data_IF_353230244595
#
_entry.id   IF_353230244595
#
_cell.length_a   1.000
_cell.length_b   1.000
_cell.length_c   1.000
_cell.angle_alpha   90.00
_cell.angle_beta   90.00
_cell.angle_gamma   90.00
#
_symmetry.space_group_name_H-M   'P 1'
#
loop_
_entity.id
_entity.type
_entity.pdbx_description
1 polymer ?
#
# COMPACT_ATOMS: atom_id res chain seq x y z
N UNK A 1 -76.38 -3.87 5.83
CA UNK A 1 -75.18 -2.83 6.39
C UNK A 1 -74.12 -3.57 6.31
N UNK A 2 -73.67 -3.22 4.87
CA UNK A 2 -72.12 -3.76 4.45
C UNK A 2 -70.93 -2.78 5.22
N UNK A 3 -70.17 -3.14 5.41
CA UNK A 3 -69.01 -2.06 5.80
C UNK A 3 -68.19 -2.51 4.82
N UNK A 4 -67.75 -2.04 3.41
CA UNK A 4 -66.75 -1.55 2.37
C UNK A 4 -65.48 -1.08 3.55
N UNK A 5 -64.53 -2.16 3.51
CA UNK A 5 -63.47 -1.80 4.03
C UNK A 5 -62.51 -1.03 2.90
N UNK A 6 -62.53 0.51 2.77
CA UNK A 6 -61.68 0.84 1.94
C UNK A 6 -60.32 -0.08 2.37
N UNK A 7 -59.31 -0.61 1.81
CA UNK A 7 -58.06 -0.72 1.78
C UNK A 7 -57.73 0.32 1.14
N UNK A 8 -57.44 0.71 2.01
CA UNK A 8 -56.18 2.31 1.58
C UNK A 8 -54.58 1.55 1.12
N UNK A 9 -54.93 1.48 -0.36
CA UNK A 9 -53.77 1.64 -1.55
C UNK A 9 -52.53 2.61 -0.73
N UNK A 10 -51.84 3.07 -0.23
CA UNK A 10 -50.69 3.30 0.25
C UNK A 10 -49.94 4.26 -1.20
N UNK A 11 -49.45 4.96 -1.33
CA UNK A 11 -49.07 5.15 -2.70
C UNK A 11 -47.93 3.98 -3.16
N UNK A 12 -48.09 3.74 -4.13
CA UNK A 12 -47.08 2.71 -4.65
C UNK A 12 -45.44 3.40 -4.82
N UNK A 13 -44.65 2.36 -4.20
CA UNK A 13 -43.40 2.85 -3.59
C UNK A 13 -43.08 3.31 -5.61
N UNK A 14 -43.06 4.56 -5.95
CA UNK A 14 -42.11 4.41 -7.46
C UNK A 14 -40.72 4.05 -7.71
N UNK A 15 -40.28 4.34 -6.94
CA UNK A 15 -38.74 3.73 -6.44
C UNK A 15 -38.57 2.36 -6.47
N UNK A 16 -39.56 1.44 -5.87
CA UNK A 16 -39.11 0.21 -6.41
C UNK A 16 -40.13 -0.29 -7.61
N UNK A 17 -40.73 0.87 -8.89
CA UNK A 17 -41.48 0.38 -9.81
C UNK A 17 -40.04 0.65 -10.84
N UNK A 18 -39.13 1.42 -11.00
CA UNK A 18 -37.96 1.40 -11.90
C UNK A 18 -37.45 -0.01 -12.12
N UNK A 19 -36.81 -0.12 -13.94
CA UNK A 19 -36.51 -1.40 -13.96
C UNK A 19 -34.91 -1.54 -13.13
N UNK A 20 -34.59 -3.02 -13.11
CA UNK A 20 -33.34 -3.38 -12.40
C UNK A 20 -32.15 -2.88 -12.67
N UNK A 21 -31.70 -2.48 -13.97
CA UNK A 21 -30.77 -1.51 -14.38
C UNK A 21 -30.69 -0.18 -13.97
N UNK A 22 -31.83 0.30 -13.75
CA UNK A 22 -31.77 1.58 -13.71
C UNK A 22 -31.60 2.02 -11.97
N UNK A 23 -32.12 0.66 -11.09
CA UNK A 23 -31.83 0.42 -9.76
C UNK A 23 -30.20 0.03 -9.75
N UNK A 24 -29.72 -0.39 -10.35
CA UNK A 24 -28.34 -1.03 -10.22
C UNK A 24 -26.96 0.39 -10.50
N UNK A 25 -27.58 1.15 -11.39
CA UNK A 25 -27.10 2.46 -11.86
C UNK A 25 -27.58 3.38 -10.89
N UNK A 26 -28.36 3.92 -10.16
CA UNK A 26 -28.60 4.17 -8.64
C UNK A 26 -27.61 3.72 -7.98
N UNK A 27 -27.46 2.35 -7.22
CA UNK A 27 -26.97 1.57 -6.10
C UNK A 27 -25.15 2.27 -6.81
N UNK A 28 -24.83 2.05 -8.36
CA UNK A 28 -23.34 2.37 -8.12
C UNK A 28 -22.96 3.85 -8.34
N UNK A 29 -23.66 4.73 -8.46
CA UNK A 29 -23.79 5.83 -7.93
C UNK A 29 -23.32 6.78 -6.66
N UNK A 30 -24.29 5.33 -5.81
CA UNK A 30 -23.76 5.55 -4.22
C UNK A 30 -22.48 4.75 -3.69
N UNK A 31 -21.83 4.49 -4.61
CA UNK A 31 -20.38 4.00 -4.57
C UNK A 31 -19.88 3.76 -3.66
N UNK A 32 -20.52 3.18 -2.77
CA UNK A 32 -20.53 2.24 -1.08
C UNK A 32 -21.28 1.71 -0.89
N UNK A 33 -20.61 -0.30 -0.64
CA UNK A 33 -21.79 -1.12 -0.21
C UNK A 33 -22.78 -1.08 0.98
N UNK A 34 -22.28 -0.02 1.71
CA UNK A 34 -22.96 0.26 2.74
C UNK A 34 -24.48 0.73 2.84
N UNK A 35 -24.03 1.89 2.05
CA UNK A 35 -25.20 2.87 1.54
C UNK A 35 -26.32 2.31 0.70
N UNK A 36 -25.69 1.49 -0.52
CA UNK A 36 -25.86 0.04 -1.03
C UNK A 36 -27.05 -0.42 -0.38
N UNK A 37 -26.47 -1.18 0.70
CA UNK A 37 -27.25 -1.95 1.49
C UNK A 37 -28.17 -1.54 2.54
N UNK A 38 -28.46 -0.08 2.31
CA UNK A 38 -28.79 1.05 3.28
C UNK A 38 -30.51 0.68 2.34
N UNK A 39 -30.27 1.22 0.92
CA UNK A 39 -31.35 0.83 0.51
C UNK A 39 -32.17 0.16 0.31
N UNK A 40 -31.46 -1.27 1.01
CA UNK A 40 -32.06 -2.57 1.54
C UNK A 40 -33.61 -2.18 1.71
N UNK A 41 -33.76 -1.30 3.03
CA UNK A 41 -34.71 -0.75 4.09
C UNK A 41 -35.68 0.19 3.24
N UNK A 42 -35.36 0.69 1.79
CA UNK A 42 -36.29 1.41 0.91
C UNK A 42 -37.72 0.29 0.42
N UNK A 43 -37.51 -0.80 0.28
CA UNK A 43 -38.27 -1.64 -0.35
C UNK A 43 -37.39 -3.66 -0.13
N UNK A 44 -38.09 -4.48 -0.55
CA UNK A 44 -37.69 -6.03 -0.36
C UNK A 44 -37.23 -5.70 -1.88
N UNK A 45 -37.46 -5.00 -2.86
CA UNK A 45 -36.97 -5.39 -4.35
C UNK A 45 -35.31 -5.00 -4.29
N UNK A 46 -34.93 -4.15 -2.96
CA UNK A 46 -33.89 -3.63 -3.22
C UNK A 46 -32.38 -4.88 -2.75
N UNK A 47 -33.22 -5.11 -1.16
CA UNK A 47 -32.09 -6.22 -0.84
C UNK A 47 -31.47 -7.13 -2.11
N UNK A 48 -30.35 -7.13 -1.36
CA UNK A 48 -29.35 -8.09 -2.31
C UNK A 48 -29.11 -7.26 -3.59
N UNK A 49 -29.45 -6.17 -4.52
CA UNK A 49 -29.69 -5.80 -5.60
C UNK A 49 -28.02 -5.14 -5.97
N UNK A 50 -27.41 -4.63 -4.67
CA UNK A 50 -26.24 -4.10 -4.32
C UNK A 50 -25.15 -5.19 -4.22
N UNK A 51 -25.64 -6.37 -4.22
CA UNK A 51 -24.66 -7.58 -4.46
C UNK A 51 -24.27 -7.85 -5.76
N UNK A 52 -25.19 -7.33 -6.93
CA UNK A 52 -24.48 -7.85 -8.47
C UNK A 52 -24.38 -6.39 -8.48
N UNK A 53 -23.65 -5.00 -8.18
CA UNK A 53 -22.96 -3.82 -8.82
C UNK A 53 -21.45 -4.96 -9.24
N UNK A 54 -20.97 -4.56 -10.62
CA UNK A 54 -19.53 -4.36 -10.91
C UNK A 54 -18.68 -4.06 -10.25
N UNK A 55 -18.62 -2.49 -9.66
CA UNK A 55 -18.06 -1.73 -8.95
C UNK A 55 -18.29 -1.55 -7.64
N UNK A 56 -17.68 -2.19 -6.13
CA UNK A 56 -18.53 -2.54 -4.91
C UNK A 56 -17.18 -1.79 -4.63
N UNK A 57 -17.33 -0.86 -3.64
CA UNK A 57 -16.45 -0.15 -2.83
C UNK A 57 -16.99 -0.75 -0.85
N UNK A 58 -16.24 -1.64 -0.86
CA UNK A 58 -16.12 -1.61 0.96
C UNK A 58 -15.11 -1.50 1.84
N UNK A 59 -15.97 -0.70 2.59
CA UNK A 59 -15.21 0.19 3.49
C UNK A 59 -15.59 -0.15 4.74
N UNK A 60 -14.70 -0.48 4.95
CA UNK A 60 -14.13 -1.24 7.15
C UNK A 60 -13.49 0.00 7.64
N UNK A 61 -14.40 0.93 8.47
CA UNK A 61 -13.63 1.90 8.96
C UNK A 61 -13.55 2.21 10.53
N UNK A 62 -12.57 2.06 11.35
CA UNK A 62 -12.36 2.61 12.60
C UNK A 62 -13.39 1.03 13.30
N UNK A 63 -13.12 -0.32 13.05
CA UNK A 63 -14.34 -1.32 13.18
C UNK A 63 -13.18 -1.81 14.14
N UNK A 64 -13.45 -3.09 15.69
CA UNK A 64 -12.01 -3.63 16.51
C UNK A 64 -11.69 -4.51 15.11
N UNK A 65 -10.75 -5.62 15.33
CA UNK A 65 -10.14 -6.19 14.10
C UNK A 65 -11.20 -7.52 14.05
N UNK A 66 -11.63 -8.23 14.96
CA UNK A 66 -12.88 -9.05 15.51
C UNK A 66 -13.87 -9.22 14.13
N UNK A 67 -13.93 -8.00 14.41
CA UNK A 67 -15.59 -7.16 13.95
C UNK A 67 -15.12 -7.01 12.16
N UNK A 68 -14.08 -6.74 11.52
CA UNK A 68 -13.91 -6.52 10.58
C UNK A 68 -13.79 -8.02 10.38
N UNK A 69 -12.91 -8.75 10.42
CA UNK A 69 -12.41 -10.41 10.31
C UNK A 69 -13.71 -11.16 10.06
N UNK A 70 -15.01 -11.32 11.26
CA UNK A 70 -15.74 -11.85 10.65
C UNK A 70 -16.94 -11.08 9.43
N UNK A 71 -16.77 -9.96 9.32
CA UNK A 71 -17.88 -9.71 8.31
C UNK A 71 -17.01 -9.75 6.82
N UNK A 72 -15.26 -9.58 6.71
CA UNK A 72 -14.60 -10.07 5.97
C UNK A 72 -15.34 -11.97 5.28
N UNK A 73 -14.81 -12.61 6.32
CA UNK A 73 -15.06 -14.22 6.00
C UNK A 73 -16.56 -14.28 6.14
N UNK A 74 -17.34 -13.40 6.56
CA UNK A 74 -18.98 -14.19 5.60
C UNK A 74 -19.11 -13.23 4.44
N UNK A 75 -18.14 -12.06 3.92
CA UNK A 75 -18.48 -11.72 2.84
C UNK A 75 -17.67 -12.83 1.96
N UNK A 76 -16.77 -13.06 2.02
CA UNK A 76 -15.71 -13.88 1.26
C UNK A 76 -16.95 -15.14 1.23
N UNK A 77 -17.31 -15.63 2.11
CA UNK A 77 -17.80 -16.98 2.35
C UNK A 77 -19.34 -16.82 1.04
N UNK A 78 -19.77 -15.78 1.04
CA UNK A 78 -21.15 -15.02 0.98
C UNK A 78 -20.46 -14.91 -0.93
N UNK A 79 -19.26 -14.85 -0.96
CA UNK A 79 -19.19 -14.62 -2.60
C UNK A 79 -19.53 -15.14 -3.63
N UNK A 80 -20.43 -14.64 -4.86
CA UNK A 80 -20.89 -15.29 -5.51
C UNK A 80 -19.88 -15.48 -6.83
N UNK A 81 -19.72 -16.24 -7.76
CA UNK A 81 -18.94 -15.94 -9.06
C UNK A 81 -19.02 -14.65 -9.47
N UNK A 82 -18.71 -13.88 -10.09
CA UNK A 82 -19.41 -12.80 -10.91
C UNK A 82 -19.14 -11.28 -10.00
N UNK A 83 -19.54 -11.04 -8.29
CA UNK A 83 -19.31 -9.97 -7.93
C UNK A 83 -18.10 -9.48 -7.67
N UNK A 84 -18.00 -8.20 -8.26
CA UNK A 84 -16.63 -8.04 -8.23
C UNK A 84 -16.01 -6.76 -7.40
N UNK A 85 -15.45 -6.87 -6.13
CA UNK A 85 -15.06 -5.75 -5.40
C UNK A 85 -13.54 -5.05 -6.26
N UNK A 86 -14.17 -3.91 -6.62
CA UNK A 86 -13.06 -2.72 -7.12
C UNK A 86 -12.33 -2.09 -5.85
N UNK A 87 -12.67 -1.80 -4.84
CA UNK A 87 -12.39 -1.17 -3.76
C UNK A 87 -12.58 -1.72 -2.62
N UNK A 88 -11.05 -2.32 -2.02
CA UNK A 88 -11.37 -3.08 -0.65
C UNK A 88 -10.43 -2.44 0.30
N UNK A 89 -11.10 -1.37 1.43
CA UNK A 89 -10.36 -0.78 2.34
C UNK A 89 -10.67 -0.84 3.73
N UNK A 90 -9.67 -1.02 4.32
CA UNK A 90 -9.83 -2.20 5.90
C UNK A 90 -8.72 -0.82 6.50
N UNK A 91 -9.45 -0.26 7.66
CA UNK A 91 -9.12 0.46 8.47
C UNK A 91 -9.31 -0.29 9.66
N UNK A 92 -8.29 -0.63 10.30
CA UNK A 92 -8.75 -1.54 11.90
C UNK A 92 -9.13 0.17 12.77
N UNK A 93 -9.83 -0.18 14.27
CA UNK A 93 -9.70 0.90 14.95
C UNK A 93 -8.16 0.60 16.16
N UNK A 94 -8.09 2.03 16.60
CA UNK A 94 -7.09 1.86 17.17
C UNK A 94 -6.99 1.36 18.34
N UNK A 95 -7.08 0.36 18.60
CA UNK A 95 -6.90 -1.00 20.01
C UNK A 95 -5.48 -1.00 19.87
N UNK A 96 -5.20 -1.09 21.40
CA UNK A 96 -4.01 -1.19 21.98
C UNK A 96 -3.87 -2.94 22.06
N UNK A 97 -2.78 -3.58 21.25
CA UNK A 97 -3.18 -4.87 21.18
C UNK A 97 -1.99 -5.48 20.44
N UNK A 98 -2.53 -6.98 20.49
CA UNK A 98 -1.07 -7.89 19.74
C UNK A 98 -2.35 -9.03 18.81
N UNK A 99 -2.32 -8.76 17.41
CA UNK A 99 -3.12 -9.79 16.71
C UNK A 99 -2.23 -10.78 16.47
N UNK A 100 -2.27 -12.76 16.84
CA UNK A 100 -1.98 -13.58 16.02
C UNK A 100 -1.87 -13.17 14.87
N UNK A 101 -0.52 -13.82 13.93
CA UNK A 101 -0.14 -13.82 12.59
C UNK A 101 -0.82 -14.99 11.94
N UNK A 102 -1.74 -15.44 12.37
CA UNK A 102 -2.79 -16.68 11.79
C UNK A 102 -3.60 -15.85 11.62
N UNK A 103 -4.09 -15.04 12.75
CA UNK A 103 -5.56 -14.21 12.41
C UNK A 103 -5.45 -13.28 11.06
N UNK A 104 -4.53 -12.95 10.94
CA UNK A 104 -4.04 -11.32 10.51
C UNK A 104 -3.96 -12.66 8.70
N UNK A 105 -3.20 -13.70 8.39
CA UNK A 105 -3.26 -13.95 7.11
C UNK A 105 -4.51 -14.45 7.14
N UNK A 106 -5.18 -15.48 7.99
CA UNK A 106 -6.66 -15.66 7.42
C UNK A 106 -7.52 -14.50 6.87
N UNK A 107 -7.12 -13.29 7.57
CA UNK A 107 -8.01 -11.87 7.23
C UNK A 107 -7.68 -11.67 5.57
N UNK A 108 -6.30 -11.64 5.17
CA UNK A 108 -5.42 -11.64 3.96
C UNK A 108 -6.03 -12.52 2.94
N UNK A 109 -6.35 -13.54 3.66
CA UNK A 109 -6.81 -14.63 2.57
C UNK A 109 -8.19 -14.74 2.53
N UNK A 110 -8.91 -14.29 3.20
CA UNK A 110 -10.46 -13.83 3.03
C UNK A 110 -10.22 -12.35 1.82
N UNK A 111 -9.70 -11.44 2.17
CA UNK A 111 -9.19 -10.00 1.35
C UNK A 111 -8.96 -10.83 -0.70
N UNK A 112 -8.22 -12.05 0.08
CA UNK A 112 -7.88 -12.07 -1.53
C UNK A 112 -9.23 -13.03 -2.11
N UNK A 113 -9.76 -14.08 -1.48
CA UNK A 113 -11.14 -14.09 -2.05
C UNK A 113 -11.91 -13.20 -2.69
N UNK A 114 -11.98 -12.37 -1.80
CA UNK A 114 -13.13 -11.36 -2.59
C UNK A 114 -12.29 -10.69 -3.89
N UNK A 115 -11.30 -10.54 -4.47
CA UNK A 115 -10.41 -10.24 -5.53
C UNK A 115 -10.57 -9.07 -5.81
N UNK A 116 -10.16 -7.96 -4.97
CA UNK A 116 -10.41 -6.89 -4.66
C UNK A 116 -9.23 -6.19 -6.31
N UNK A 117 -9.62 -5.25 -7.05
CA UNK A 117 -9.19 -4.28 -7.56
C UNK A 117 -8.35 -3.44 -7.43
N UNK A 118 -8.50 -2.51 -5.93
CA UNK A 118 -7.47 -1.53 -5.39
C UNK A 118 -8.28 -2.48 -3.92
N UNK A 119 -6.66 -2.62 -3.43
CA UNK A 119 -6.54 -3.21 -1.68
C UNK A 119 -5.87 -1.73 -0.64
N UNK A 120 -6.53 -1.37 -0.16
CA UNK A 120 -5.86 -0.53 0.80
C UNK A 120 -5.90 -1.13 2.47
N UNK A 121 -4.89 -1.35 3.18
CA UNK A 121 -5.04 -2.00 4.64
C UNK A 121 -4.29 -1.06 5.46
N UNK A 122 -5.17 -0.73 6.68
CA UNK A 122 -4.18 0.20 7.17
C UNK A 122 -4.61 -0.19 8.89
N UNK A 123 -3.25 -0.76 9.40
CA UNK A 123 -3.32 -1.00 10.66
C UNK A 123 -2.77 -0.05 12.08
N UNK A 124 -3.47 0.51 12.97
CA UNK A 124 -2.98 1.73 13.63
C UNK A 124 -1.69 1.38 14.28
N UNK A 125 -1.09 2.45 14.44
CA UNK A 125 0.36 2.30 15.83
C UNK A 125 0.57 1.69 17.09
N UNK A 126 -1.01 1.65 17.21
CA UNK A 126 -0.66 0.93 18.54
C UNK A 126 -1.05 -0.72 18.50
N UNK A 127 -1.15 -1.37 17.58
CA UNK A 127 -1.76 -2.55 16.78
C UNK A 127 -0.29 -2.99 16.14
N UNK A 128 0.03 -4.15 16.94
CA UNK A 128 0.98 -5.43 16.62
C UNK A 128 0.71 -6.26 15.77
N UNK A 129 1.25 -6.83 14.98
CA UNK A 129 0.47 -7.96 14.74
C UNK A 129 2.16 -9.40 14.91
N UNK A 130 1.70 -10.36 15.77
CA UNK A 130 2.83 -10.52 16.45
C UNK A 130 3.93 -11.26 16.00
N UNK A 131 4.95 -11.16 15.69
CA UNK A 131 6.23 -11.28 15.41
C UNK A 131 6.51 -12.98 14.55
N UNK A 132 5.95 -12.91 13.32
CA UNK A 132 6.16 -14.20 12.96
C UNK A 132 5.86 -13.17 11.14
N UNK A 133 6.47 -13.99 10.39
CA UNK A 133 6.57 -14.01 9.04
C UNK A 133 5.04 -14.07 8.66
N UNK A 134 4.02 -13.65 7.97
CA UNK A 134 3.08 -13.08 7.41
C UNK A 134 2.52 -13.64 6.00
N UNK A 135 2.37 -14.77 5.39
CA UNK A 135 2.55 -15.26 4.00
C UNK A 135 1.33 -14.08 3.59
N UNK A 136 1.40 -13.50 2.33
CA UNK A 136 0.89 -12.70 1.73
C UNK A 136 0.17 -13.62 0.32
N UNK A 137 -0.97 -13.54 -0.09
CA UNK A 137 -1.73 -14.40 -0.24
C UNK A 137 -1.95 -13.88 -2.32
N UNK A 138 -2.48 -14.46 -3.05
CA UNK A 138 -2.55 -14.08 -4.37
C UNK A 138 -3.41 -13.23 -4.33
N UNK A 139 -2.82 -12.01 -4.70
CA UNK A 139 -3.78 -10.99 -5.79
C UNK A 139 -3.74 -11.02 -6.93
N UNK A 140 -4.68 -12.25 -7.74
CA UNK A 140 -4.72 -12.08 -8.98
C UNK A 140 -5.00 -10.73 -10.05
N UNK A 141 -5.95 -10.13 -9.63
CA UNK A 141 -6.75 -8.77 -10.25
C UNK A 141 -6.44 -7.51 -9.63
N UNK A 142 -5.59 -7.66 -8.74
CA UNK A 142 -4.90 -6.14 -8.09
C UNK A 142 -4.16 -5.78 -8.83
N UNK A 143 -4.63 -4.34 -9.34
CA UNK A 143 -4.12 -3.58 -9.99
C UNK A 143 -3.07 -2.78 -9.12
N UNK A 144 -3.87 -2.32 -7.62
CA UNK A 144 -3.34 -1.43 -6.51
C UNK A 144 -3.17 -2.17 -5.37
N UNK A 145 -2.20 -1.91 -4.54
CA UNK A 145 -2.47 -2.30 -3.29
C UNK A 145 -1.31 -1.31 -2.10
N UNK A 146 -2.13 -1.03 -0.74
CA UNK A 146 -1.50 0.00 -0.17
C UNK A 146 -1.83 -0.78 1.14
N UNK A 147 -0.45 -1.06 1.92
CA UNK A 147 -0.03 -1.70 3.14
C UNK A 147 0.37 -0.82 3.90
N UNK A 148 -0.17 -0.95 5.00
CA UNK A 148 0.22 0.61 6.28
C UNK A 148 -0.03 -0.11 7.38
N UNK A 149 1.35 -0.44 8.14
CA UNK A 149 1.67 -0.99 9.54
C UNK A 149 2.90 -0.15 10.19
N UNK A 150 2.50 -0.79 11.61
CA UNK A 150 3.93 -0.06 12.36
C UNK A 150 4.97 -0.77 12.20
N UNK A 151 4.73 -1.86 12.28
CA UNK A 151 5.75 -3.21 12.09
C UNK A 151 5.36 -4.46 11.41
N UNK A 152 5.24 -4.79 10.01
CA UNK A 152 4.70 -6.15 10.14
C UNK A 152 5.49 -6.60 8.66
N UNK A 153 5.99 -7.83 9.17
CA UNK A 153 6.97 -8.47 8.53
C UNK A 153 6.23 -9.22 7.34
N UNK A 154 6.41 -9.41 6.02
CA UNK A 154 5.30 -10.01 4.76
C UNK A 154 6.11 -10.73 4.38
N UNK A 155 5.88 -12.45 3.78
CA UNK A 155 7.08 -12.97 2.94
C UNK A 155 5.60 -13.68 2.11
N UNK A 156 6.46 -13.82 0.84
CA UNK A 156 5.74 -14.59 -0.27
C UNK A 156 5.82 -15.67 -0.60
N UNK A 157 5.05 -16.92 -0.01
CA UNK A 157 4.84 -18.31 -0.78
C UNK A 157 4.93 -18.77 -1.77
N UNK A 158 5.43 -18.36 -3.13
CA UNK A 158 5.50 -18.60 -3.74
C UNK A 158 7.16 -19.08 -4.46
N UNK A 159 7.03 -20.58 -4.81
CA UNK A 159 8.67 -20.77 -5.56
C UNK A 159 8.84 -20.12 -6.95
N UNK A 160 9.26 -19.36 -7.44
CA UNK A 160 9.34 -19.16 -8.43
C UNK A 160 9.51 -20.14 -9.49
N UNK A 161 10.33 -21.02 -8.77
CA UNK A 161 10.27 -22.49 -9.55
C UNK A 161 9.80 -23.50 -9.34
N UNK A 162 8.44 -23.74 -9.71
CA UNK A 162 7.72 -25.10 -8.91
C UNK A 162 7.46 -25.72 -10.68
N UNK A 163 6.93 -26.84 -10.35
CA UNK A 163 7.18 -28.25 -11.74
C UNK A 163 6.11 -27.46 -12.79
N UNK A 164 6.40 -27.37 -13.52
CA UNK A 164 5.97 -26.72 -14.89
C UNK A 164 4.38 -27.01 -15.10
N UNK A 165 3.36 -27.26 -14.21
CA UNK A 165 2.05 -27.34 -15.08
C UNK A 165 1.50 -26.38 -13.44
N UNK A 166 2.15 -25.39 -13.01
CA UNK A 166 1.23 -24.03 -12.22
C UNK A 166 2.03 -23.24 -12.35
N UNK A 167 2.46 -22.36 -13.10
CA UNK A 167 3.14 -21.25 -13.39
C UNK A 167 2.31 -20.04 -12.82
N UNK A 168 2.01 -20.02 -11.56
CA UNK A 168 1.08 -18.93 -11.20
C UNK A 168 1.79 -17.94 -10.81
N UNK A 169 1.86 -16.60 -11.32
CA UNK A 169 2.03 -15.43 -10.79
C UNK A 169 1.47 -14.53 -9.52
N UNK A 170 1.61 -14.53 -8.70
CA UNK A 170 0.41 -14.14 -7.59
C UNK A 170 -0.01 -13.00 -7.51
N UNK A 171 0.72 -12.06 -8.53
CA UNK A 171 0.59 -10.40 -8.30
C UNK A 171 0.97 -9.74 -9.87
N UNK A 172 -0.05 -10.80 -11.07
CA UNK A 172 0.64 -10.15 -12.67
C UNK A 172 0.13 -9.00 -12.71
N UNK A 173 -0.70 -8.28 -12.47
CA UNK A 173 -1.60 -7.23 -12.58
C UNK A 173 -1.32 -6.10 -11.90
N UNK A 174 -0.25 -6.42 -10.99
CA UNK A 174 0.12 -5.07 -9.99
C UNK A 174 0.93 -4.17 -10.57
N UNK A 175 0.08 -2.93 -10.68
CA UNK A 175 1.04 -1.81 -11.14
C UNK A 175 1.34 -0.48 -10.10
N UNK A 176 0.67 -0.46 -9.17
CA UNK A 176 0.93 0.25 -8.05
C UNK A 176 1.40 -0.59 -6.70
N UNK A 177 2.14 -0.14 -6.05
CA UNK A 177 2.75 -0.80 -4.44
C UNK A 177 2.66 0.43 -3.75
N UNK A 178 2.08 -0.05 -2.21
CA UNK A 178 2.59 0.98 -1.61
C UNK A 178 2.81 0.31 0.17
N UNK A 179 3.83 0.76 0.56
CA UNK A 179 4.18 -0.38 1.86
C UNK A 179 5.07 0.88 2.89
N UNK A 180 4.03 0.98 3.94
CA UNK A 180 4.25 1.44 5.30
C UNK A 180 4.57 1.45 6.09
N UNK A 181 5.81 1.25 7.15
CA UNK A 181 6.10 -0.05 8.11
C UNK A 181 5.61 -0.94 7.98
N UNK A 182 5.77 -1.99 6.59
CA UNK A 182 6.21 -3.23 6.45
C UNK A 182 7.36 -3.72 5.76
N UNK A 183 7.30 -4.61 6.23
CA UNK A 183 9.30 -5.68 5.70
C UNK A 183 8.77 -6.43 4.97
N UNK A 184 9.01 -6.17 3.69
CA UNK A 184 9.20 -7.22 2.75
C UNK A 184 10.70 -7.63 1.80
N UNK A 185 11.04 -8.64 1.60
CA UNK A 185 12.58 -8.70 0.76
C UNK A 185 12.09 -8.64 -0.86
N UNK A 186 12.19 -7.33 -1.02
CA UNK A 186 12.22 -6.59 -2.33
C UNK A 186 12.73 -7.21 -3.17
N UNK A 187 13.88 -8.09 -3.23
CA UNK A 187 14.36 -9.24 -4.38
C UNK A 187 13.78 -9.87 -4.56
N UNK A 188 13.17 -10.57 -4.08
CA UNK A 188 12.59 -11.57 -3.48
C UNK A 188 10.95 -11.83 -4.67
N UNK A 189 10.71 -10.40 -4.03
CA UNK A 189 9.19 -10.10 -4.06
C UNK A 189 8.68 -9.65 -5.55
N UNK A 190 9.76 -8.49 -6.28
CA UNK A 190 9.31 -7.67 -7.47
C UNK A 190 9.40 -8.86 -8.45
N UNK A 191 10.23 -9.60 -8.74
CA UNK A 191 9.65 -10.71 -10.09
C UNK A 191 8.54 -11.56 -10.16
N UNK A 192 7.51 -11.68 -9.09
CA UNK A 192 6.28 -11.69 -9.10
C UNK A 192 5.67 -10.25 -9.56
N UNK A 193 5.77 -9.74 -10.23
CA UNK A 193 5.03 -8.09 -9.76
C UNK A 193 5.71 -7.63 -11.19
N UNK A 194 5.19 -7.89 -12.54
CA UNK A 194 5.97 -7.86 -14.10
C UNK A 194 5.17 -6.53 -14.55
N UNK A 195 4.15 -6.11 -14.10
CA UNK A 195 3.64 -4.62 -14.33
C UNK A 195 3.93 -3.56 -13.53
N UNK A 196 4.88 -3.86 -12.23
CA UNK A 196 4.77 -2.63 -11.40
C UNK A 196 5.42 -1.55 -11.95
N UNK A 197 4.36 -0.66 -11.92
CA UNK A 197 4.85 0.93 -12.61
C UNK A 197 5.61 1.84 -11.53
N UNK A 198 4.93 2.27 -10.62
CA UNK A 198 4.89 2.70 -9.07
C UNK A 198 4.94 1.77 -8.01
N UNK A 199 6.18 2.04 -7.27
CA UNK A 199 6.62 1.18 -5.79
C UNK A 199 6.86 2.43 -4.88
N UNK A 200 6.17 2.91 -3.99
CA UNK A 200 6.33 3.66 -2.90
C UNK A 200 6.57 2.62 -1.45
N UNK A 201 7.90 2.72 -0.84
CA UNK A 201 8.35 2.52 0.25
C UNK A 201 8.43 3.55 1.22
N UNK A 202 7.90 3.27 2.73
CA UNK A 202 8.08 4.25 4.09
C UNK A 202 8.25 3.11 4.82
N UNK A 203 9.69 3.21 5.32
CA UNK A 203 10.20 2.30 6.65
C UNK A 203 10.42 3.50 7.84
N UNK A 204 9.69 4.57 7.84
CA UNK A 204 10.19 5.43 9.01
C UNK A 204 9.39 4.86 9.92
N UNK A 205 10.39 4.61 10.92
CA UNK A 205 10.19 4.08 12.88
C UNK A 205 10.25 2.56 12.94
N UNK A 206 10.59 1.76 11.95
CA UNK A 206 11.39 0.52 11.48
C UNK A 206 12.54 0.49 12.69
N UNK A 207 12.51 -0.60 13.57
CA UNK A 207 13.97 -0.18 14.31
C UNK A 207 15.41 -1.36 12.97
N UNK A 208 14.75 -2.65 12.67
CA UNK A 208 15.80 -2.98 11.68
C UNK A 208 15.26 -3.16 10.46
N UNK A 209 16.20 -2.93 9.31
CA UNK A 209 16.18 -3.18 8.25
C UNK A 209 17.13 -3.40 7.22
N UNK A 210 17.18 -4.56 6.70
CA UNK A 210 17.83 -5.16 5.57
C UNK A 210 18.17 -4.14 4.98
N UNK A 211 18.96 -4.37 3.52
CA UNK A 211 19.65 -3.75 1.97
C UNK A 211 18.33 -3.50 1.06
N UNK A 212 17.99 -2.56 0.56
CA UNK A 212 16.95 -2.36 -0.29
C UNK A 212 17.29 -2.75 -1.37
N UNK A 213 16.74 -3.61 -2.09
CA UNK A 213 17.44 -4.15 -3.27
C UNK A 213 15.89 -4.31 -4.15
N UNK A 214 16.04 -3.49 -5.66
CA UNK A 214 15.12 -3.15 -6.58
C UNK A 214 15.41 -4.01 -7.83
N UNK A 215 15.06 -4.82 -8.40
CA UNK A 215 15.59 -5.37 -9.68
C UNK A 215 14.10 -5.57 -10.40
N UNK A 216 13.85 -4.26 -11.47
CA UNK A 216 12.44 -4.06 -12.11
C UNK A 216 12.38 -3.74 -13.33
N UNK A 217 12.27 -4.56 -14.47
CA UNK A 217 12.33 -4.05 -15.76
C UNK A 217 11.19 -3.16 -16.44
N UNK A 218 10.11 -2.74 -15.31
CA UNK A 218 8.62 -2.30 -15.64
C UNK A 218 8.77 -1.33 -14.94
N UNK A 219 9.25 -0.65 -13.40
CA UNK A 219 9.14 0.59 -12.97
C UNK A 219 9.31 1.73 -13.20
N UNK A 220 8.31 2.83 -12.99
CA UNK A 220 8.77 3.96 -13.74
C UNK A 220 9.07 5.54 -12.77
N UNK A 221 8.26 4.93 -11.43
CA UNK A 221 8.36 5.52 -10.34
C UNK A 221 8.55 4.99 -8.79
N UNK A 222 9.89 5.60 -8.41
CA UNK A 222 10.11 4.81 -6.92
C UNK A 222 10.16 6.04 -5.86
N UNK A 223 9.47 5.87 -5.15
CA UNK A 223 9.46 6.62 -3.54
C UNK A 223 9.91 5.95 -2.14
N UNK A 224 11.26 6.08 -1.86
CA UNK A 224 11.92 5.59 -0.71
C UNK A 224 11.63 6.42 0.39
N UNK A 225 10.89 6.59 1.60
CA UNK A 225 11.17 7.31 2.52
C UNK A 225 11.87 6.32 3.90
N UNK A 226 13.29 6.40 4.12
CA UNK A 226 13.38 5.69 5.35
C UNK A 226 13.82 6.44 6.37
N UNK A 227 13.69 6.41 7.50
CA UNK A 227 13.86 7.02 9.03
C UNK A 227 13.65 6.04 9.99
N UNK A 228 15.52 5.46 10.24
CA UNK A 228 15.87 5.03 11.39
C UNK A 228 16.85 5.57 12.04
N UNK A 229 16.98 5.66 13.53
CA UNK A 229 17.99 6.29 14.76
C UNK A 229 18.53 5.01 14.66
N UNK A 230 18.76 4.13 14.32
CA UNK A 230 19.66 3.01 14.91
C UNK A 230 19.77 1.42 13.94
N UNK A 231 19.77 2.32 12.22
CA UNK A 231 20.07 1.03 11.52
C UNK A 231 21.62 1.48 11.16
N UNK A 232 22.84 -0.21 11.27
CA UNK A 232 24.28 0.24 10.61
C UNK A 232 23.68 -0.02 8.71
N UNK A 233 25.10 -0.29 8.61
CA UNK A 233 25.37 0.03 7.10
C UNK A 233 23.43 -0.39 6.32
N UNK A 234 23.22 0.53 5.55
CA UNK A 234 22.42 0.69 4.43
C UNK A 234 22.47 0.72 3.23
N UNK A 235 22.61 -0.13 2.08
CA UNK A 235 22.95 -0.67 1.08
C UNK A 235 21.56 -0.50 0.15
N UNK A 236 21.42 0.26 -0.76
CA UNK A 236 20.32 0.65 -2.04
C UNK A 236 20.67 0.28 -2.83
N UNK A 237 20.22 -0.60 -3.40
CA UNK A 237 20.75 -1.47 -4.97
C UNK A 237 19.31 -1.35 -5.94
N UNK A 238 19.70 0.24 -6.79
CA UNK A 238 18.05 -0.03 -7.73
C UNK A 238 18.70 -0.10 -9.30
N UNK A 239 18.30 -1.04 -9.65
CA UNK A 239 18.10 -1.74 -10.92
C UNK A 239 17.30 -1.55 -12.29
N UNK A 240 16.68 -0.50 -12.59
CA UNK A 240 15.65 -0.38 -13.29
C UNK A 240 15.65 0.62 -14.45
N UNK A 241 15.47 0.06 -15.73
CA UNK A 241 15.96 0.61 -16.66
C UNK A 241 15.06 1.84 -17.19
N UNK A 242 13.47 1.63 -17.32
CA UNK A 242 12.44 2.36 -17.89
C UNK A 242 12.09 3.65 -16.51
N UNK A 243 13.36 3.76 -15.74
CA UNK A 243 12.71 4.41 -14.09
C UNK A 243 12.91 6.05 -14.86
N UNK A 244 11.81 6.44 -14.40
CA UNK A 244 11.65 8.29 -15.07
C UNK A 244 11.69 8.89 -13.40
N UNK A 245 10.77 8.26 -12.44
CA UNK A 245 11.08 9.32 -11.51
C UNK A 245 11.59 8.24 -9.97
N UNK A 246 12.70 8.61 -9.61
CA UNK A 246 13.01 8.53 -8.21
C UNK A 246 13.02 9.80 -7.21
N UNK A 247 12.09 9.92 -6.00
CA UNK A 247 11.99 10.37 -5.03
C UNK A 247 12.57 9.72 -3.48
N UNK A 248 13.77 10.23 -3.03
CA UNK A 248 14.23 8.86 -1.80
C UNK A 248 14.66 10.28 -0.64
N UNK A 249 14.24 9.77 0.23
CA UNK A 249 14.47 10.73 1.51
C UNK A 249 15.42 9.99 2.72
N UNK A 250 16.00 9.41 2.97
CA UNK A 250 16.88 8.91 4.21
C UNK A 250 17.45 10.07 5.61
N UNK A 251 17.02 9.09 6.37
CA UNK A 251 17.41 9.28 7.77
C UNK A 251 18.34 8.71 8.38
N UNK A 252 19.55 8.63 8.07
CA UNK A 252 20.92 7.96 8.12
C UNK A 252 21.34 8.37 9.80
N UNK A 253 22.21 7.24 10.52
CA UNK A 253 23.00 7.12 11.80
C UNK A 253 24.31 6.85 11.37
N UNK A 254 24.43 5.64 9.95
CA UNK A 254 25.25 5.37 9.15
C UNK A 254 25.94 5.45 8.42
N UNK A 255 26.90 4.76 7.44
CA UNK A 255 27.43 5.00 5.85
C UNK A 255 26.23 4.29 5.43
N UNK A 256 25.77 4.75 4.37
CA UNK A 256 24.53 4.38 3.03
C UNK A 256 25.64 4.01 2.07
N UNK A 257 25.27 2.97 1.19
CA UNK A 257 26.04 2.44 -0.53
C UNK A 257 24.47 3.15 -0.98
N UNK A 258 24.82 3.83 -2.07
CA UNK A 258 23.82 3.68 -3.09
C UNK A 258 24.34 3.26 -4.18
N UNK A 259 23.75 2.30 -5.07
CA UNK A 259 24.11 1.86 -6.44
C UNK A 259 22.73 1.86 -7.15
N UNK A 260 22.44 3.33 -8.67
CA UNK A 260 21.19 3.55 -9.05
C UNK A 260 21.81 2.76 -10.75
N UNK A 261 21.07 1.54 -11.49
CA UNK A 261 21.40 2.08 -12.72
C UNK A 261 20.10 2.33 -12.98
N UNK A 262 19.69 3.41 -13.64
CA UNK A 262 18.65 3.85 -14.40
C UNK A 262 18.86 5.01 -15.36
N UNK A 263 18.86 5.14 -15.94
CA UNK A 263 19.61 5.39 -17.66
C UNK A 263 18.16 6.45 -18.48
N UNK A 264 16.87 6.26 -18.11
CA UNK A 264 16.14 6.97 -18.22
C UNK A 264 15.25 8.03 -17.11
N UNK A 265 15.87 8.06 -16.30
CA UNK A 265 15.83 9.05 -15.15
C UNK A 265 15.69 10.26 -15.29
N UNK A 266 14.51 10.87 -15.38
CA UNK A 266 14.47 12.42 -15.80
C UNK A 266 14.04 13.02 -14.63
N UNK A 267 13.42 12.78 -13.50
CA UNK A 267 13.47 13.39 -12.24
C UNK A 267 13.39 12.67 -11.00
N UNK A 268 14.92 12.91 -10.26
CA UNK A 268 15.36 12.98 -9.37
C UNK A 268 15.05 14.05 -8.25
N UNK A 269 14.93 13.48 -6.84
CA UNK A 269 14.53 13.79 -5.63
C UNK A 269 14.80 13.44 -4.66
N UNK A 270 16.29 13.78 -3.66
CA UNK A 270 16.78 12.79 -3.08
C UNK A 270 17.38 13.81 -2.35
N UNK A 271 17.04 13.06 -0.75
CA UNK A 271 17.10 14.13 0.51
C UNK A 271 18.42 12.92 1.74
N UNK A 272 19.07 13.52 1.78
CA UNK A 272 19.80 12.05 3.64
C UNK A 272 20.28 13.24 4.33
N UNK A 273 19.65 13.26 5.10
CA UNK A 273 20.19 13.89 6.67
C UNK A 273 20.84 12.84 7.44
N UNK A 274 21.90 13.57 8.40
CA UNK A 274 23.04 12.21 9.07
C UNK A 274 21.97 12.78 10.32
N UNK A 275 22.20 12.11 11.61
CA UNK A 275 22.26 12.03 12.87
C UNK A 275 23.19 12.35 13.43
N UNK A 276 24.01 11.61 13.08
CA UNK A 276 25.83 12.13 13.42
C UNK A 276 26.71 12.53 12.05
N UNK A 277 27.22 13.73 12.28
CA UNK A 277 28.01 14.07 11.06
C UNK A 277 29.06 12.93 10.92
N UNK A 278 28.93 12.46 9.55
CA UNK A 278 29.82 11.54 9.08
C UNK A 278 31.45 11.31 8.35
N UNK A 279 31.05 12.64 7.96
CA UNK A 279 32.65 12.85 7.01
C UNK A 279 32.73 14.19 7.24
N UNK A 280 33.60 14.50 7.75
CA UNK A 280 33.96 16.05 8.17
C UNK A 280 34.64 16.42 7.54
N UNK A 281 35.41 18.05 6.98
CA UNK A 281 36.20 18.62 6.65
C UNK A 281 36.26 19.72 7.77
N UNK A 282 37.43 19.01 8.84
CA UNK A 282 37.86 19.18 10.29
C UNK A 282 36.67 19.43 11.00
N UNK A 283 36.28 20.71 11.92
CA UNK A 283 34.73 20.54 12.71
C UNK A 283 33.57 20.75 11.68
N UNK A 284 33.80 20.75 11.09
CA UNK A 284 32.22 20.46 9.83
C UNK A 284 32.26 19.20 9.45
N UNK A 285 30.35 19.11 9.49
CA UNK A 285 30.42 17.64 9.02
C UNK A 285 29.29 17.71 8.77
N UNK A 286 28.43 16.74 7.41
CA UNK A 286 27.54 16.81 6.49
C UNK A 286 26.60 16.26 7.37
N UNK A 287 25.54 16.79 7.58
CA UNK A 287 24.32 16.97 8.40
C UNK A 287 23.08 16.94 7.27
N UNK A 288 23.18 17.35 5.99
CA UNK A 288 22.45 16.84 4.92
C UNK A 288 22.42 17.29 3.99
N UNK A 289 21.89 16.20 3.03
CA UNK A 289 22.92 16.25 1.56
C UNK A 289 20.88 16.35 0.95
N UNK A 290 20.81 17.40 0.14
CA UNK A 290 19.60 17.20 -0.91
C UNK A 290 20.04 17.63 -2.70
N UNK A 291 19.62 16.59 -3.04
CA UNK A 291 19.24 17.15 -4.81
C UNK A 291 18.21 17.29 -5.74
N UNK A 292 17.75 17.78 -6.35
CA UNK A 292 16.74 17.96 -7.21
C UNK A 292 17.25 18.45 -8.65
N UNK A 293 16.39 17.55 -9.69
CA UNK A 293 16.41 17.58 -10.62
C UNK A 293 15.31 18.94 -11.45
N UNK A 294 14.72 20.05 -11.36
CA UNK A 294 14.07 20.57 -11.62
C UNK A 294 13.56 20.04 -13.23
N UNK A 295 12.03 20.44 -13.27
CA UNK A 295 11.85 20.36 -15.16
C UNK A 295 11.60 20.56 -16.03
N UNK A 296 13.24 21.50 -16.09
CA UNK A 296 13.46 22.08 -17.52
C UNK A 296 13.26 21.51 -18.71
N UNK A 297 12.55 22.36 -19.43
CA UNK A 297 12.02 22.13 -20.46
C UNK A 297 13.69 22.28 -22.13
N UNK A 298 14.15 21.26 -21.94
CA UNK A 298 14.51 21.23 -23.38
C UNK A 298 15.54 20.15 -23.54
N UNK A 299 15.18 18.84 -24.58
CA UNK A 299 15.79 18.06 -25.05
C UNK A 299 17.55 18.12 -25.45
N UNK A 300 18.17 17.38 -24.72
CA UNK A 300 19.15 16.68 -25.81
C UNK A 300 20.16 15.34 -24.51
N UNK A 301 19.92 14.45 -24.62
CA UNK A 301 20.60 13.10 -24.48
C UNK A 301 22.16 13.58 -23.37
N UNK A 302 21.87 14.22 -22.06
CA UNK A 302 22.59 14.45 -21.24
C UNK A 302 22.22 14.07 -19.69
N UNK A 303 23.17 13.32 -19.22
CA UNK A 303 22.95 12.60 -18.01
C UNK A 303 21.98 13.50 -17.23
N UNK A 304 21.19 13.39 -16.02
CA UNK A 304 20.07 14.52 -15.54
C UNK A 304 21.32 15.19 -15.10
N UNK A 305 21.03 16.54 -14.95
CA UNK A 305 21.71 17.81 -14.81
C UNK A 305 21.22 18.08 -13.37
N UNK A 306 22.21 17.93 -12.12
CA UNK A 306 21.39 18.42 -11.03
C UNK A 306 21.13 19.31 -11.04
N UNK A 307 19.66 20.42 -11.17
CA UNK A 307 19.58 21.71 -11.17
C UNK A 307 19.60 22.22 -9.46
N UNK A 308 19.32 21.13 -8.17
CA UNK A 308 19.85 22.31 -6.80
C UNK A 308 20.38 20.89 -6.35
N UNK A 309 21.61 21.52 -5.93
CA UNK A 309 22.17 20.83 -4.79
C UNK A 309 22.39 21.50 -3.37
N UNK A 310 21.15 21.02 -2.30
CA UNK A 310 21.51 21.68 -0.93
C UNK A 310 22.43 20.79 0.21
N UNK A 311 23.49 21.58 0.35
CA UNK A 311 24.05 21.17 1.67
C UNK A 311 24.50 21.48 2.80
N UNK A 312 23.84 20.42 3.65
CA UNK A 312 23.68 21.67 5.02
C UNK A 312 24.74 20.55 6.05
N UNK A 313 25.76 21.54 6.27
CA UNK A 313 26.78 21.65 7.13
C UNK A 313 26.84 22.17 8.89
N UNK A 314 26.74 20.81 9.65
CA UNK A 314 27.01 21.71 11.20
C UNK A 314 28.19 21.03 11.88
N UNK A 315 28.15 21.96 12.92
CA UNK A 315 29.84 21.37 13.44
C UNK A 315 29.58 19.99 14.56
N UNK A 316 30.55 19.10 13.94
CA UNK A 316 30.60 18.16 14.96
C UNK A 316 30.43 18.33 16.56
N UNK A 317 30.08 18.05 16.95
CA UNK A 317 30.08 18.37 18.64
C UNK A 317 30.90 17.19 18.97
N UNK A 318 32.19 17.88 19.00
CA UNK A 318 33.01 17.26 19.77
C UNK A 318 32.55 17.03 21.41
N UNK A 319 32.51 16.36 22.31
CA UNK A 319 32.39 16.12 23.56
C UNK A 319 33.95 16.76 23.78
N UNK A 320 34.32 17.91 23.95
CA UNK A 320 35.80 18.62 25.06
C UNK A 320 35.70 18.41 25.94
N UNK A 321 35.95 17.19 26.59
CA UNK A 321 36.43 16.78 27.97
C UNK A 321 37.77 18.12 27.87
N UNK A 322 37.78 18.80 28.97
CA UNK A 322 38.71 20.01 29.16
C UNK A 322 39.28 18.78 29.95
N UNK A 323 40.90 18.38 29.80
CA UNK A 323 41.80 18.18 30.67
C UNK A 323 42.33 18.57 31.93
N UNK A 324 41.57 18.71 33.58
CA UNK A 324 41.80 19.68 34.35
C UNK A 324 43.70 19.30 34.49
#
# INVERSE_FOLDING_TARGET
MGSSSKGSEGPADLISVLPEDLLLEILERLGSARAAAGTSLLSRRWRGLWTRLPSLTLSFHDLPFGSIQAALHRAAARGRPGVYIYHLNIRVAGEAGTIGAGRFSSLLSDAARLSPVELRLTLPRNLQVSCMDVALPSFHRATSMDLRARTLHLTVWAKPYGPINSCYVPFRSLERLSLSGCHIDLATFIPFCPRLRVLRLNTIGLIDMSNITVHSASLEELVVEHGNRWTGRTHISVDSPVLKQLAASFHACGNIGVSILAPMLDKVWWRCSYAKPIYGLGLWGLSEVGFSTDAGRDACVQLPSVHVLSLHISPVQDSVSFPN
#
